data_IF_527512368511
#
_entry.id   IF_527512368511
#
_cell.length_a   1.000
_cell.length_b   1.000
_cell.length_c   1.000
_cell.angle_alpha   90.00
_cell.angle_beta   90.00
_cell.angle_gamma   90.00
#
_symmetry.space_group_name_H-M   'P 1'
#
loop_
_entity.id
_entity.type
_entity.pdbx_description
1 polymer ?
#
# COMPACT_ATOMS: atom_id res chain seq x y z
N UNK A 1 60.14 12.64 67.80
CA UNK A 1 61.88 12.13 68.28
C UNK A 1 62.12 11.12 68.29
N UNK A 2 63.24 10.77 67.30
CA UNK A 2 63.80 9.66 66.56
C UNK A 2 64.69 9.14 67.67
N UNK A 3 64.97 7.62 68.12
CA UNK A 3 66.14 7.03 67.58
C UNK A 3 65.79 5.66 67.24
N UNK A 4 67.10 5.56 65.42
CA UNK A 4 67.79 4.06 65.22
C UNK A 4 68.28 2.76 66.35
N UNK A 5 68.03 2.14 66.03
CA UNK A 5 69.12 0.77 66.33
C UNK A 5 68.95 -0.99 66.37
N UNK A 6 69.12 -1.60 65.05
CA UNK A 6 69.71 -2.82 65.41
C UNK A 6 68.94 -3.90 65.43
N UNK A 7 69.52 -4.91 64.41
CA UNK A 7 69.45 -6.44 63.89
C UNK A 7 68.63 -7.44 65.34
N UNK A 8 68.04 -8.07 64.60
CA UNK A 8 67.96 -9.61 65.07
C UNK A 8 67.76 -10.74 63.84
N UNK A 9 68.21 -11.71 63.77
CA UNK A 9 68.55 -12.55 62.78
C UNK A 9 67.37 -13.73 63.92
N UNK A 10 66.44 -14.32 63.32
CA UNK A 10 65.21 -15.37 63.90
C UNK A 10 65.23 -16.19 62.73
N UNK A 11 65.87 -17.29 63.67
CA UNK A 11 65.81 -18.80 62.80
C UNK A 11 64.47 -19.52 62.58
N UNK A 12 64.25 -19.56 61.27
CA UNK A 12 62.87 -20.54 61.20
C UNK A 12 62.61 -21.89 61.88
N UNK A 13 62.37 -22.04 63.03
CA UNK A 13 62.19 -23.46 63.14
C UNK A 13 60.78 -23.94 62.28
N UNK A 14 60.86 -24.45 62.00
CA UNK A 14 59.70 -25.23 60.79
C UNK A 14 58.70 -25.96 62.12
N UNK A 15 57.74 -25.67 61.99
CA UNK A 15 56.94 -26.54 63.29
C UNK A 15 55.93 -27.41 61.81
N UNK A 16 55.71 -28.66 62.20
CA UNK A 16 55.04 -29.54 61.47
C UNK A 16 53.66 -29.23 60.90
N UNK A 17 53.49 -29.24 59.55
CA UNK A 17 52.12 -28.90 59.42
C UNK A 17 51.19 -29.70 60.02
N UNK A 18 49.85 -29.37 60.64
CA UNK A 18 49.03 -30.54 60.64
C UNK A 18 48.08 -30.93 59.57
N UNK A 19 48.31 -32.03 59.30
CA UNK A 19 47.24 -32.86 58.13
C UNK A 19 46.05 -31.98 57.73
N UNK A 20 45.80 -30.99 56.85
CA UNK A 20 44.39 -30.74 56.20
C UNK A 20 44.29 -31.88 55.07
N UNK A 21 43.67 -32.97 55.74
CA UNK A 21 42.76 -34.06 54.73
C UNK A 21 41.53 -33.90 55.80
N UNK A 22 40.34 -32.77 55.23
CA UNK A 22 39.16 -32.79 55.38
C UNK A 22 38.17 -31.15 55.12
N UNK A 23 38.55 -30.79 53.77
CA UNK A 23 36.90 -30.17 53.50
C UNK A 23 36.85 -29.99 52.29
N UNK A 24 35.77 -30.65 51.23
CA UNK A 24 35.73 -30.72 49.40
C UNK A 24 34.91 -29.15 49.92
N UNK A 25 35.42 -28.20 48.64
CA UNK A 25 35.13 -27.28 48.40
C UNK A 25 33.92 -27.42 47.20
N UNK A 26 32.56 -27.17 47.42
CA UNK A 26 31.34 -26.85 46.58
C UNK A 26 31.22 -26.19 46.10
N UNK A 27 32.34 -25.36 45.19
CA UNK A 27 32.90 -24.39 44.67
C UNK A 27 32.46 -23.89 43.20
N UNK A 28 32.36 -25.16 42.94
CA UNK A 28 32.46 -25.43 41.20
C UNK A 28 31.47 -25.13 40.40
N UNK A 29 30.46 -26.37 41.14
CA UNK A 29 29.21 -26.19 40.31
C UNK A 29 28.07 -25.36 40.35
N UNK A 30 28.07 -24.05 41.11
CA UNK A 30 27.39 -23.10 41.23
C UNK A 30 28.58 -21.96 39.93
N UNK A 31 29.51 -22.07 40.17
CA UNK A 31 30.45 -21.16 38.95
C UNK A 31 30.27 -21.72 37.35
N UNK A 32 30.13 -23.14 37.58
CA UNK A 32 29.72 -23.57 35.68
C UNK A 32 28.26 -23.56 35.88
N UNK A 33 27.57 -23.30 36.62
CA UNK A 33 26.16 -23.21 36.49
C UNK A 33 25.72 -21.13 36.04
N UNK A 34 26.85 -20.46 36.81
CA UNK A 34 26.44 -18.74 36.53
C UNK A 34 27.20 -19.05 34.89
N UNK A 35 28.17 -19.70 34.50
CA UNK A 35 28.87 -19.26 33.36
C UNK A 35 28.01 -20.29 31.82
N UNK A 36 27.24 -21.36 31.93
CA UNK A 36 26.10 -21.67 31.41
C UNK A 36 24.81 -20.51 31.36
N UNK A 37 24.57 -20.03 32.28
CA UNK A 37 23.36 -18.93 31.97
C UNK A 37 24.16 -17.87 31.53
N UNK A 38 25.15 -17.31 31.54
CA UNK A 38 26.22 -16.51 30.79
C UNK A 38 25.93 -16.88 29.44
N UNK A 39 26.68 -17.98 29.04
CA UNK A 39 26.53 -18.43 27.64
C UNK A 39 25.19 -18.29 27.14
N UNK A 40 24.22 -19.12 27.68
CA UNK A 40 22.67 -18.85 27.16
C UNK A 40 22.47 -17.26 26.82
N UNK A 41 22.74 -16.93 27.64
CA UNK A 41 21.96 -14.97 27.37
C UNK A 41 22.77 -14.65 26.54
N UNK A 42 24.50 -14.77 26.26
CA UNK A 42 25.08 -14.13 25.20
C UNK A 42 24.34 -14.80 23.85
N UNK A 43 24.30 -16.42 23.80
CA UNK A 43 23.52 -16.84 22.39
C UNK A 43 21.92 -16.23 22.55
N UNK A 44 21.53 -15.87 23.33
CA UNK A 44 19.91 -15.40 22.81
C UNK A 44 19.77 -14.23 22.24
N UNK A 45 20.70 -13.22 22.71
CA UNK A 45 21.19 -11.80 22.33
C UNK A 45 22.00 -11.95 21.04
N UNK A 46 22.84 -12.91 20.95
CA UNK A 46 23.40 -13.26 19.32
C UNK A 46 22.61 -13.53 18.15
N UNK A 47 21.26 -14.29 18.79
CA UNK A 47 20.22 -14.32 17.95
C UNK A 47 19.16 -13.29 17.25
N UNK A 48 19.09 -12.66 18.27
CA UNK A 48 18.67 -11.71 18.57
C UNK A 48 19.19 -10.47 17.74
N UNK A 49 20.34 -10.40 17.80
CA UNK A 49 21.02 -9.54 16.62
C UNK A 49 21.19 -9.95 15.34
N UNK A 50 21.37 -11.57 14.90
CA UNK A 50 21.24 -12.03 13.75
C UNK A 50 19.96 -11.47 13.30
N UNK A 51 18.61 -11.98 13.90
CA UNK A 51 17.33 -11.65 13.81
C UNK A 51 17.36 -9.67 13.10
N UNK A 52 17.66 -9.27 13.54
CA UNK A 52 17.89 -7.46 13.60
C UNK A 52 18.90 -7.24 12.01
N UNK A 53 19.77 -8.14 12.01
CA UNK A 53 20.74 -8.20 10.71
C UNK A 53 20.04 -8.39 9.84
N UNK A 54 18.80 -9.22 9.73
CA UNK A 54 18.51 -9.80 8.86
C UNK A 54 17.15 -8.45 8.00
N UNK A 55 16.82 -7.90 9.20
CA UNK A 55 15.40 -7.13 9.12
C UNK A 55 15.96 -5.76 8.34
N UNK A 56 17.38 -5.60 8.96
CA UNK A 56 17.66 -4.18 8.23
C UNK A 56 18.18 -4.55 6.78
N UNK A 57 18.73 -5.79 6.29
CA UNK A 57 18.93 -5.80 5.14
C UNK A 57 17.98 -5.98 4.50
N UNK A 58 16.84 -6.32 4.90
CA UNK A 58 15.71 -6.61 4.15
C UNK A 58 14.92 -5.26 3.79
N UNK A 59 14.76 -4.28 4.93
CA UNK A 59 14.69 -3.05 4.77
C UNK A 59 15.19 -2.26 3.84
N UNK A 60 16.57 -2.75 3.90
CA UNK A 60 17.43 -1.55 2.52
C UNK A 60 16.75 -2.28 1.29
N UNK A 61 17.09 -3.34 1.11
CA UNK A 61 16.84 -3.77 -0.36
C UNK A 61 15.26 -3.16 -0.93
N UNK A 62 14.47 -2.77 -0.07
CA UNK A 62 13.25 -2.05 -0.19
C UNK A 62 12.94 -0.73 -1.06
N UNK A 63 14.52 -0.09 -0.45
CA UNK A 63 14.43 1.41 -0.84
C UNK A 63 15.01 1.30 -2.25
N UNK A 64 14.82 2.55 -2.76
CA UNK A 64 15.11 3.28 -4.05
C UNK A 64 16.46 3.26 -4.12
N UNK A 65 17.54 3.40 -4.87
CA UNK A 65 19.26 2.81 -4.87
C UNK A 65 19.66 4.73 -4.47
N UNK A 66 18.86 5.13 -5.26
CA UNK A 66 19.01 6.74 -5.19
C UNK A 66 19.14 7.83 -3.92
N UNK A 67 18.00 6.95 -2.85
CA UNK A 67 17.58 7.80 -1.79
C UNK A 67 19.19 7.02 -0.60
N UNK A 68 19.36 5.27 -0.60
CA UNK A 68 20.28 4.94 0.11
C UNK A 68 21.54 5.09 -0.25
N UNK A 69 22.33 5.74 -1.71
CA UNK A 69 23.55 6.08 -2.09
C UNK A 69 24.26 6.48 -1.11
N UNK A 70 25.28 6.25 -0.65
CA UNK A 70 26.36 6.81 0.58
C UNK A 70 25.52 6.97 2.05
N UNK A 71 24.16 6.72 2.41
CA UNK A 71 23.78 6.22 3.54
C UNK A 71 24.49 5.21 3.97
N UNK A 72 25.29 5.31 5.36
CA UNK A 72 26.22 4.09 6.03
C UNK A 72 25.52 3.45 6.93
N UNK A 73 24.61 4.53 8.16
CA UNK A 73 24.42 4.00 9.36
C UNK A 73 22.54 3.37 9.24
N UNK A 74 22.53 2.64 10.02
CA UNK A 74 20.96 2.03 10.00
C UNK A 74 20.01 3.45 10.34
N UNK A 75 20.08 4.01 11.29
CA UNK A 75 19.57 5.30 11.13
C UNK A 75 18.78 6.16 10.02
N UNK A 76 20.04 6.43 9.07
CA UNK A 76 20.06 7.05 7.88
C UNK A 76 18.59 6.24 7.41
N UNK A 77 19.03 4.58 7.52
CA UNK A 77 18.26 3.92 6.34
C UNK A 77 16.93 4.13 7.15
N UNK A 78 16.72 3.78 7.99
CA UNK A 78 14.94 4.12 9.14
C UNK A 78 14.23 5.54 8.52
N UNK A 79 15.24 6.14 8.51
CA UNK A 79 14.76 7.70 8.39
C UNK A 79 14.14 7.96 6.61
N UNK A 80 15.16 7.41 5.65
CA UNK A 80 14.95 7.56 4.19
C UNK A 80 13.61 6.21 4.14
N UNK A 81 13.24 5.54 4.58
CA UNK A 81 12.38 4.60 4.57
C UNK A 81 10.69 5.22 5.21
N UNK A 82 11.14 5.92 6.41
CA UNK A 82 9.88 6.71 6.67
C UNK A 82 9.80 7.87 5.57
N UNK A 83 10.13 8.25 4.81
CA UNK A 83 10.59 9.57 3.52
C UNK A 83 9.87 8.99 2.42
N UNK A 84 10.66 7.27 2.29
CA UNK A 84 10.08 7.07 1.03
C UNK A 84 9.01 6.13 1.37
N UNK A 85 8.23 6.24 2.50
CA UNK A 85 6.84 5.49 2.95
C UNK A 85 5.51 7.14 2.30
N UNK A 86 6.12 8.28 3.15
CA UNK A 86 5.39 8.93 2.61
C UNK A 86 5.36 9.41 1.56
N UNK A 87 6.66 9.56 0.77
CA UNK A 87 6.55 9.82 -0.38
C UNK A 87 5.50 8.95 -1.40
N UNK A 88 5.29 7.75 -0.96
CA UNK A 88 4.11 6.78 -1.82
C UNK A 88 2.71 7.29 -1.57
N UNK A 89 2.44 6.81 -0.34
CA UNK A 89 1.18 7.86 0.30
C UNK A 89 1.00 9.07 -0.63
N UNK A 90 2.04 9.80 -0.79
CA UNK A 90 1.25 11.07 -1.59
C UNK A 90 1.36 10.84 -3.09
N UNK A 91 2.29 9.99 -3.66
CA UNK A 91 2.04 10.02 -4.74
C UNK A 91 0.41 9.01 -4.94
N UNK A 92 0.10 7.70 -4.10
CA UNK A 92 -1.14 7.19 -4.53
C UNK A 92 -2.11 7.92 -4.34
N UNK A 93 -1.87 9.15 -3.44
CA UNK A 93 -2.99 10.44 -3.56
C UNK A 93 -3.14 11.18 -4.65
N UNK A 94 -2.18 11.55 -5.05
CA UNK A 94 -2.01 12.22 -6.23
C UNK A 94 -2.45 11.14 -7.68
N UNK A 95 -2.09 10.15 -7.44
CA UNK A 95 -2.80 8.88 -8.69
C UNK A 95 -4.08 9.16 -8.61
N UNK A 96 -4.59 9.23 -7.42
CA UNK A 96 -5.98 8.70 -7.27
C UNK A 96 -6.87 9.99 -7.62
N UNK A 97 -6.64 11.27 -7.04
CA UNK A 97 -7.31 12.45 -7.61
C UNK A 97 -7.26 12.72 -8.87
N UNK A 98 -6.24 12.53 -10.14
CA UNK A 98 -6.27 12.39 -11.24
C UNK A 98 -7.07 11.45 -11.87
N UNK A 99 -6.82 10.25 -11.20
CA UNK A 99 -7.93 9.36 -12.41
C UNK A 99 -9.13 9.69 -11.65
N UNK A 100 -9.61 9.96 -10.58
CA UNK A 100 -10.72 10.61 -10.31
C UNK A 100 -11.21 11.41 -11.75
N UNK A 101 -10.35 13.11 -12.01
CA UNK A 101 -10.32 13.57 -12.85
C UNK A 101 -10.93 13.53 -13.65
N UNK A 102 -9.46 12.46 -14.11
CA UNK A 102 -10.31 11.38 -15.92
C UNK A 102 -11.33 10.71 -15.95
N UNK A 103 -12.04 10.19 -15.07
CA UNK A 103 -12.93 9.80 -14.96
C UNK A 103 -14.29 10.42 -15.11
N UNK A 104 -14.10 11.48 -14.61
CA UNK A 104 -14.87 12.44 -14.58
C UNK A 104 -14.68 13.08 -16.00
N UNK A 105 -13.68 13.41 -17.01
CA UNK A 105 -13.91 13.38 -18.45
C UNK A 105 -14.33 11.91 -19.12
N UNK A 106 -14.28 10.92 -18.27
CA UNK A 106 -15.09 9.84 -19.51
C UNK A 106 -16.46 9.34 -19.32
N UNK A 107 -17.12 10.36 -17.87
CA UNK A 107 -18.53 9.87 -17.35
C UNK A 107 -19.51 9.98 -18.54
N UNK A 108 -19.68 10.27 -19.40
CA UNK A 108 -20.68 10.96 -20.42
C UNK A 108 -20.46 9.67 -21.42
N UNK A 109 -21.16 8.78 -22.32
CA UNK A 109 -21.35 8.23 -23.10
C UNK A 109 -22.46 7.64 -23.77
N UNK A 110 -22.70 7.64 -25.14
CA UNK A 110 -23.62 7.46 -25.53
C UNK A 110 -23.24 6.11 -26.31
N UNK A 111 -24.06 4.86 -26.34
CA UNK A 111 -23.92 3.83 -27.60
C UNK A 111 -25.43 2.99 -27.97
N UNK A 112 -24.97 3.80 -29.44
CA UNK A 112 -26.11 2.92 -29.87
C UNK A 112 -25.99 1.62 -30.81
N UNK A 113 -26.54 0.63 -30.59
CA UNK A 113 -26.58 -0.93 -30.53
C UNK A 113 -27.88 -1.53 -31.19
N UNK A 114 -27.66 -2.11 -32.76
CA UNK A 114 -29.16 -2.64 -33.18
C UNK A 114 -29.32 -3.95 -32.05
N UNK A 115 -31.29 -3.69 -32.08
CA UNK A 115 -31.59 -5.20 -31.40
C UNK A 115 -33.04 -5.64 -32.24
N UNK A 116 -33.33 -6.95 -32.29
CA UNK A 116 -34.10 -8.15 -33.07
C UNK A 116 -34.92 -6.86 -33.40
N UNK A 117 -35.83 -5.77 -33.05
CA UNK A 117 -37.00 -5.39 -33.35
C UNK A 117 -36.57 -3.44 -33.76
N UNK A 118 -35.16 -3.22 -33.23
CA UNK A 118 -35.28 -2.16 -33.34
C UNK A 118 -33.63 -1.45 -32.77
N UNK A 119 -33.14 -0.63 -32.46
CA UNK A 119 -32.23 -0.12 -31.39
C UNK A 119 -32.96 0.04 -30.41
N UNK A 120 -31.10 -0.70 -29.29
CA UNK A 120 -31.01 -0.47 -27.69
C UNK A 120 -29.94 1.07 -27.87
N UNK A 121 -30.53 1.57 -27.25
CA UNK A 121 -29.63 3.02 -26.71
C UNK A 121 -28.99 3.12 -25.08
N UNK A 122 -27.50 3.03 -25.06
CA UNK A 122 -27.55 2.82 -24.01
C UNK A 122 -26.56 3.85 -23.67
N UNK A 123 -27.11 5.03 -22.59
CA UNK A 123 -26.97 6.40 -21.88
C UNK A 123 -26.31 6.16 -20.61
N UNK A 124 -24.47 6.45 -20.80
CA UNK A 124 -23.82 6.84 -19.46
C UNK A 124 -23.49 8.00 -18.95
N UNK A 125 -24.19 8.45 -17.75
CA UNK A 125 -23.79 9.34 -17.19
C UNK A 125 -23.11 9.50 -15.56
N UNK A 126 -22.91 10.33 -15.37
CA UNK A 126 -22.84 10.82 -13.75
C UNK A 126 -24.18 10.98 -12.86
N UNK A 127 -24.18 10.60 -11.92
CA UNK A 127 -25.41 10.69 -10.99
C UNK A 127 -25.42 12.45 -11.09
N UNK A 128 -23.99 12.85 -11.06
CA UNK A 128 -24.17 14.47 -10.51
C UNK A 128 -24.40 15.56 -11.72
N UNK A 129 -24.02 15.08 -12.92
CA UNK A 129 -24.35 15.37 -14.34
C UNK A 129 -25.27 15.47 -15.24
N UNK A 130 -26.45 15.21 -14.12
CA UNK A 130 -27.45 14.59 -14.93
C UNK A 130 -27.82 15.45 -16.64
N UNK A 131 -28.13 13.92 -17.71
CA UNK A 131 -28.05 13.56 -18.84
C UNK A 131 -29.33 14.97 -19.03
N UNK A 132 -29.62 15.51 -20.17
CA UNK A 132 -31.01 15.56 -20.74
C UNK A 132 -31.74 14.56 -21.58
N UNK A 133 -31.98 13.55 -20.60
CA UNK A 133 -32.93 12.44 -21.22
C UNK A 133 -34.03 12.84 -22.07
N UNK A 134 -34.30 13.99 -22.02
CA UNK A 134 -35.37 14.49 -22.82
C UNK A 134 -35.00 14.86 -24.32
N UNK A 135 -33.48 15.41 -24.23
CA UNK A 135 -33.36 15.61 -25.36
C UNK A 135 -32.87 14.34 -26.08
N UNK A 136 -32.72 13.27 -25.79
CA UNK A 136 -32.40 12.21 -25.99
C UNK A 136 -33.45 11.15 -27.04
N UNK A 137 -34.45 11.72 -25.54
CA UNK A 137 -35.90 10.89 -26.54
C UNK A 137 -36.48 12.09 -27.69
N UNK A 138 -36.19 13.25 -27.12
CA UNK A 138 -36.30 13.90 -28.37
C UNK A 138 -36.36 13.88 -29.92
N UNK A 139 -34.26 13.52 -30.11
CA UNK A 139 -33.89 12.97 -31.03
C UNK A 139 -34.62 11.36 -31.81
N UNK A 140 -34.73 10.61 -30.86
CA UNK A 140 -35.40 9.51 -31.31
C UNK A 140 -37.02 10.18 -31.64
N UNK A 141 -37.64 11.19 -31.35
CA UNK A 141 -39.37 11.29 -31.67
C UNK A 141 -38.48 11.84 -33.44
N UNK A 142 -37.96 12.95 -33.23
CA UNK A 142 -37.72 12.81 -34.58
C UNK A 142 -36.84 12.46 -36.04
N UNK A 143 -36.33 11.03 -35.32
CA UNK A 143 -35.96 10.11 -36.01
C UNK A 143 -36.81 8.91 -36.55
N UNK A 144 -37.87 9.01 -35.70
CA UNK A 144 -39.17 8.44 -36.06
C UNK A 144 -38.97 6.77 -34.99
N UNK A 145 -38.41 7.08 -34.01
CA UNK A 145 -38.14 5.59 -33.68
C UNK A 145 -39.20 5.71 -32.13
N UNK A 146 -40.03 4.59 -32.24
CA UNK A 146 -41.15 4.98 -31.38
C UNK A 146 -40.42 3.84 -29.47
N UNK A 147 -40.35 4.60 -28.25
CA UNK A 147 -39.59 4.33 -27.71
C UNK A 147 -40.47 3.09 -26.72
N UNK A 148 -40.22 1.59 -26.62
CA UNK A 148 -40.73 1.00 -26.00
C UNK A 148 -40.35 0.74 -24.57
N UNK A 149 -39.61 0.54 -24.32
CA UNK A 149 -38.56 0.45 -22.95
C UNK A 149 -37.65 1.28 -22.63
N UNK A 150 -37.84 2.40 -21.56
CA UNK A 150 -36.87 3.33 -21.31
C UNK A 150 -36.61 3.12 -19.51
N UNK A 151 -35.12 2.25 -19.35
CA UNK A 151 -35.49 2.11 -17.15
C UNK A 151 -33.91 2.61 -17.68
N UNK A 152 -33.97 3.09 -15.95
CA UNK A 152 -32.73 3.72 -15.63
C UNK A 152 -31.91 2.80 -13.97
N UNK A 153 -30.57 2.61 -14.54
CA UNK A 153 -29.97 1.85 -13.48
C UNK A 153 -28.77 2.44 -12.95
N UNK A 154 -28.38 2.74 -11.97
CA UNK A 154 -27.42 3.12 -10.86
C UNK A 154 -26.39 1.82 -10.38
N UNK A 155 -25.42 2.76 -11.04
CA UNK A 155 -23.84 1.73 -10.94
C UNK A 155 -22.86 2.42 -10.73
N UNK A 156 -23.05 2.60 -9.22
CA UNK A 156 -21.45 3.25 -8.10
C UNK A 156 -21.80 4.40 -8.62
N UNK A 157 -21.30 5.46 -9.00
CA UNK A 157 -21.51 6.77 -9.71
C UNK A 157 -21.83 7.31 -10.63
N UNK A 158 -22.51 6.18 -11.02
CA UNK A 158 -23.05 6.18 -12.69
C UNK A 158 -24.33 6.00 -12.44
N UNK A 159 -25.00 6.22 -14.09
CA UNK A 159 -26.59 5.98 -14.13
C UNK A 159 -26.27 5.81 -15.36
N UNK A 160 -27.11 5.06 -15.30
CA UNK A 160 -26.67 4.49 -16.95
C UNK A 160 -28.97 4.39 -17.11
N UNK A 161 -28.87 5.02 -18.36
CA UNK A 161 -30.49 4.92 -19.13
C UNK A 161 -30.17 3.80 -20.15
N UNK A 162 -31.16 3.01 -19.80
CA UNK A 162 -30.90 2.01 -21.50
C UNK A 162 -32.31 2.08 -21.72
N UNK A 163 -32.23 2.67 -23.13
CA UNK A 163 -33.43 2.64 -24.15
C UNK A 163 -33.80 1.79 -25.18
N UNK A 164 -34.75 1.67 -25.69
CA UNK A 164 -35.10 0.50 -26.73
C UNK A 164 -36.44 1.27 -27.22
N UNK A 165 -35.55 1.15 -28.51
CA UNK A 165 -36.98 2.25 -29.76
C UNK A 165 -37.09 0.79 -30.83
N UNK A 166 -38.47 0.78 -31.00
CA UNK A 166 -38.82 0.19 -32.36
C UNK A 166 -38.58 1.15 -33.43
N UNK A 167 -38.37 0.58 -34.51
CA UNK A 167 -37.97 1.08 -36.20
C UNK A 167 -39.09 0.77 -37.22
N UNK A 168 -39.58 1.57 -37.80
CA UNK A 168 -40.45 1.63 -38.85
C UNK A 168 -40.03 0.40 -40.01
N UNK A 169 -39.11 0.30 -40.44
CA UNK A 169 -38.09 0.01 -41.60
C UNK A 169 -36.35 -0.30 -40.94
N UNK A 170 -35.83 -1.87 -40.74
CA UNK A 170 -34.34 -1.90 -40.32
C UNK A 170 -33.35 -1.57 -40.59
N UNK A 171 -34.14 -1.53 -42.49
CA UNK A 171 -33.12 -2.09 -43.38
C UNK A 171 -32.62 -0.44 -44.02
N UNK A 172 -33.30 0.80 -43.18
CA UNK A 172 -32.88 1.79 -43.45
C UNK A 172 -32.37 2.73 -42.99
N UNK A 173 -32.25 2.13 -41.30
CA UNK A 173 -32.25 3.49 -40.15
C UNK A 173 -30.30 3.57 -39.91
N UNK A 174 -30.02 4.17 -40.30
CA UNK A 174 -28.54 5.21 -40.28
C UNK A 174 -28.16 5.62 -38.84
N UNK A 175 -27.76 4.10 -38.29
CA UNK A 175 -27.18 3.67 -37.00
C UNK A 175 -26.52 4.88 -36.16
N UNK A 176 -25.23 5.56 -37.63
CA UNK A 176 -23.93 5.72 -37.49
C UNK A 176 -24.53 7.59 -36.94
N UNK A 177 -25.62 7.88 -38.02
CA UNK A 177 -26.34 9.36 -38.07
C UNK A 177 -26.78 9.23 -36.61
N UNK A 178 -27.22 8.28 -36.44
CA UNK A 178 -28.13 8.96 -34.94
C UNK A 178 -26.95 9.01 -33.50
N UNK A 179 -25.82 7.92 -33.69
CA UNK A 179 -24.57 7.62 -33.12
C UNK A 179 -23.84 9.07 -32.76
N UNK A 180 -23.55 9.94 -34.15
CA UNK A 180 -23.49 10.92 -34.56
C UNK A 180 -24.21 11.89 -33.72
N UNK A 181 -25.62 12.43 -34.29
CA UNK A 181 -26.12 13.41 -32.86
C UNK A 181 -26.20 12.97 -31.91
N UNK A 182 -26.72 11.91 -31.25
CA UNK A 182 -26.53 11.66 -29.62
C UNK A 182 -24.77 11.94 -28.99
N UNK A 183 -24.04 11.93 -29.59
CA UNK A 183 -22.51 12.55 -29.06
C UNK A 183 -22.63 13.92 -29.16
N UNK A 184 -22.72 14.35 -30.35
CA UNK A 184 -23.02 16.19 -30.15
C UNK A 184 -23.99 16.20 -29.26
N UNK A 185 -24.79 16.00 -28.75
CA UNK A 185 -25.55 16.69 -27.68
C UNK A 185 -24.71 16.36 -26.71
N UNK A 186 -24.04 15.38 -26.24
CA UNK A 186 -23.39 14.92 -24.96
C UNK A 186 -22.28 15.89 -24.75
N UNK A 187 -21.51 16.21 -25.59
CA UNK A 187 -20.47 17.32 -26.25
C UNK A 187 -20.86 18.38 -25.87
N UNK A 188 -21.82 19.26 -26.32
CA UNK A 188 -23.07 20.09 -26.05
C UNK A 188 -23.19 20.22 -24.47
N UNK A 189 -23.59 19.11 -23.64
CA UNK A 189 -23.79 19.30 -22.54
C UNK A 189 -22.71 19.63 -21.66
N UNK A 190 -21.28 19.45 -22.07
CA UNK A 190 -20.20 19.68 -21.69
C UNK A 190 -20.04 21.28 -21.41
N UNK A 191 -20.80 21.88 -21.78
CA UNK A 191 -20.23 23.23 -21.27
C UNK A 191 -21.64 24.23 -21.02
N UNK A 192 -22.39 23.90 -20.29
CA UNK A 192 -23.19 24.31 -19.58
C UNK A 192 -22.46 24.43 -17.86
#
# INVERSE_FOLDING_TARGET
MFPYHQSDEVVWQFSSIPNQEDRMPQYNDEANTIINKNIMRRDTERQRRKKMAILNASLRSLLPMEMIKGKRSLSDHTNKAMNYITYLKNKIQELSVRRNELKILSNLSVVVQPCCDGVQILVTTNVNEGLLLSEVLEILLREGLDVVHCFSSREYERLIYSIQSKGNDLGCLDLSGLQQKLNDLILSSRYI
#
